data_IF_946276630040
#
_entry.id   IF_946276630040
#
_cell.length_a   1.000
_cell.length_b   1.000
_cell.length_c   1.000
_cell.angle_alpha   90.00
_cell.angle_beta   90.00
_cell.angle_gamma   90.00
#
_symmetry.space_group_name_H-M   'P 1'
#
loop_
_entity.id
_entity.type
_entity.pdbx_description
1 polymer ?
#
# COMPACT_ATOMS: atom_id res chain seq x y z
N UNK A 1 -6.75 9.29 14.15
CA UNK A 1 -7.18 9.12 12.58
C UNK A 1 -5.83 8.96 11.87
N UNK A 2 -6.25 7.54 10.98
CA UNK A 2 -4.88 7.48 10.09
C UNK A 2 -5.54 7.24 8.58
N UNK A 3 -4.62 8.21 7.73
CA UNK A 3 -4.59 8.08 6.41
C UNK A 3 -4.17 6.58 6.07
N UNK A 4 -4.68 5.45 5.32
CA UNK A 4 -3.83 4.76 4.67
C UNK A 4 -4.15 4.56 3.32
N UNK A 5 -3.19 4.68 2.39
CA UNK A 5 -2.61 4.78 0.66
C UNK A 5 -2.37 4.06 0.38
N UNK A 6 -3.28 2.92 -0.38
CA UNK A 6 -2.49 2.02 -1.02
C UNK A 6 -2.38 2.69 -2.24
N UNK A 7 -1.18 2.61 -2.96
CA UNK A 7 -0.14 2.91 -4.45
C UNK A 7 -0.80 1.71 -5.61
N UNK A 8 -1.27 2.46 -6.69
CA UNK A 8 -1.28 2.01 -8.01
C UNK A 8 -1.71 2.54 -8.97
N UNK A 9 -1.53 2.15 -10.65
CA UNK A 9 -2.37 2.63 -11.54
C UNK A 9 -3.71 2.61 -11.71
N UNK A 10 -4.59 3.97 -12.12
CA UNK A 10 -5.99 4.01 -12.93
C UNK A 10 -6.06 3.55 -13.35
N UNK A 11 -7.65 2.67 -13.68
CA UNK A 11 -8.08 2.15 -15.07
C UNK A 11 -7.95 0.42 -15.11
N UNK A 12 -8.67 -0.28 -15.80
CA UNK A 12 -8.73 -1.71 -15.59
C UNK A 12 -7.92 -1.76 -16.25
N UNK A 13 -7.24 -1.67 -16.94
CA UNK A 13 -5.94 -2.19 -17.59
C UNK A 13 -4.50 -2.15 -16.58
N UNK A 14 -5.11 -1.93 -15.55
CA UNK A 14 -3.71 -1.82 -13.95
C UNK A 14 -4.39 -2.87 -13.12
N UNK A 15 -5.40 -3.00 -13.05
CA UNK A 15 -6.25 -3.45 -11.82
C UNK A 15 -5.64 -4.53 -11.20
N UNK A 16 -5.35 -5.62 -12.33
CA UNK A 16 -4.56 -6.87 -12.08
C UNK A 16 -3.08 -7.22 -11.36
N UNK A 17 -2.65 -5.82 -12.30
CA UNK A 17 -0.86 -5.94 -12.03
C UNK A 17 -0.06 -5.90 -10.65
N UNK A 18 0.79 -6.45 -10.96
CA UNK A 18 1.57 -6.17 -9.96
C UNK A 18 2.21 -4.90 -9.27
N UNK A 19 1.74 -3.95 -9.53
CA UNK A 19 2.13 -2.20 -9.32
C UNK A 19 0.66 -1.95 -8.20
N UNK A 20 -0.37 -2.67 -8.43
CA UNK A 20 -1.54 -2.44 -7.78
C UNK A 20 -2.05 -2.87 -7.02
N UNK A 21 -0.70 -3.71 -6.09
CA UNK A 21 -1.33 -4.68 -4.97
C UNK A 21 -1.46 -3.71 -3.92
N UNK A 22 -1.33 -2.33 -3.69
CA UNK A 22 -1.30 -1.24 -2.59
C UNK A 22 -3.11 -1.14 -2.61
N UNK A 23 -3.90 -1.29 -4.28
CA UNK A 23 -5.15 -0.95 -4.07
C UNK A 23 -5.53 -2.21 -3.40
N UNK A 24 -5.04 -3.57 -3.64
CA UNK A 24 -5.99 -4.73 -2.98
C UNK A 24 -5.60 -4.62 -1.72
N UNK A 25 -4.35 -4.36 -0.97
CA UNK A 25 -4.71 -3.55 0.58
C UNK A 25 -6.01 -2.68 1.25
N UNK A 26 -6.34 -1.87 0.14
CA UNK A 26 -7.14 -0.69 1.06
C UNK A 26 -8.50 -1.76 0.31
N UNK A 27 -8.49 -2.30 -0.77
CA UNK A 27 -9.82 -3.47 -0.70
C UNK A 27 -10.18 -4.34 0.34
N UNK A 28 -9.20 -5.18 0.93
CA UNK A 28 -9.08 -5.95 1.98
C UNK A 28 -9.47 -4.81 3.23
N UNK A 29 -8.80 -3.90 3.41
CA UNK A 29 -9.23 -3.27 4.81
C UNK A 29 -10.99 -3.05 4.67
N UNK A 30 -11.33 -2.39 3.22
CA UNK A 30 -12.80 -1.86 3.27
C UNK A 30 -13.60 -2.95 3.58
N UNK A 31 -13.41 -4.33 3.12
CA UNK A 31 -13.67 -5.52 3.39
C UNK A 31 -13.99 -5.67 4.97
N UNK A 32 -12.68 -5.62 5.22
CA UNK A 32 -12.80 -6.17 7.04
C UNK A 32 -13.54 -5.31 8.07
N UNK A 33 -13.83 -3.94 7.62
CA UNK A 33 -14.19 -3.02 7.99
C UNK A 33 -15.96 -3.10 7.64
N UNK A 34 -16.47 -3.48 6.68
CA UNK A 34 -18.01 -3.68 6.56
C UNK A 34 -18.22 -2.16 5.81
N UNK A 35 -16.81 -1.62 4.80
CA UNK A 35 -17.12 -0.65 4.06
C UNK A 35 -16.96 -0.91 2.70
N UNK A 36 -18.63 -0.95 2.03
CA UNK A 36 -18.68 -0.89 0.62
C UNK A 36 -18.46 -0.50 -0.51
N UNK A 37 -18.31 -1.17 -1.59
CA UNK A 37 -17.31 -0.10 -2.59
C UNK A 37 -18.19 1.24 -3.20
N UNK A 38 -19.50 0.86 -2.91
CA UNK A 38 -20.32 2.26 -3.17
C UNK A 38 -19.93 3.58 -1.56
N UNK A 39 -19.35 2.92 -1.01
CA UNK A 39 -18.86 4.05 -0.11
C UNK A 39 -17.79 5.08 -0.52
N UNK A 40 -16.98 4.78 -1.14
CA UNK A 40 -15.81 5.58 -2.09
C UNK A 40 -16.53 6.29 -2.80
N UNK A 41 -15.80 7.60 -2.05
CA UNK A 41 -15.84 9.13 -3.15
C UNK A 41 -14.98 9.12 -3.81
N UNK A 42 -14.94 10.09 -5.24
CA UNK A 42 -14.11 11.11 -5.78
C UNK A 42 -13.53 12.44 -4.96
N UNK A 43 -12.55 12.00 -4.57
CA UNK A 43 -11.92 13.54 -3.97
C UNK A 43 -10.81 13.06 -3.82
N UNK A 44 -10.00 13.89 -3.83
CA UNK A 44 -8.87 14.70 -3.70
C UNK A 44 -7.85 13.79 -4.87
N UNK A 45 -8.05 13.93 -5.62
CA UNK A 45 -7.35 13.10 -7.01
C UNK A 45 -7.71 11.68 -6.80
N UNK A 46 -8.64 11.01 -5.98
CA UNK A 46 -8.32 9.21 -5.63
C UNK A 46 -9.83 9.50 -5.56
N UNK A 47 -10.04 8.15 -5.05
CA UNK A 47 -11.04 7.06 -4.39
C UNK A 47 -11.15 7.22 -2.83
N UNK A 48 -11.57 7.83 -1.71
CA UNK A 48 -11.72 7.56 -0.55
C UNK A 48 -13.08 7.01 0.19
N UNK A 49 -12.61 6.54 1.04
CA UNK A 49 -13.75 6.12 1.97
C UNK A 49 -13.21 5.93 3.39
N UNK A 50 -14.26 6.38 4.48
CA UNK A 50 -14.68 6.72 5.56
C UNK A 50 -14.05 4.93 6.44
N UNK A 51 -13.80 4.66 7.37
CA UNK A 51 -13.55 3.03 8.21
C UNK A 51 -13.03 3.66 9.53
N UNK A 52 -13.28 2.00 9.52
CA UNK A 52 -13.18 1.86 11.11
C UNK A 52 -12.78 0.66 11.97
N UNK A 53 -11.55 0.61 12.36
CA UNK A 53 -10.50 -0.41 12.99
C UNK A 53 -10.26 -0.56 14.51
N UNK A 54 -11.57 -1.13 15.20
CA UNK A 54 -12.00 -1.39 16.12
C UNK A 54 -12.02 -0.03 16.56
N UNK A 55 -11.44 1.00 17.66
CA UNK A 55 -11.21 2.34 17.93
C UNK A 55 -10.64 3.21 17.41
N UNK A 56 -10.34 2.59 16.49
CA UNK A 56 -9.16 3.74 15.54
C UNK A 56 -9.83 4.03 14.44
N UNK A 57 -10.18 5.35 13.92
CA UNK A 57 -10.39 5.73 12.59
C UNK A 57 -9.84 5.77 11.49
N UNK A 58 -9.99 5.48 10.34
CA UNK A 58 -9.51 5.04 9.11
C UNK A 58 -10.00 6.07 7.90
N UNK A 59 -9.14 6.58 7.26
CA UNK A 59 -9.19 6.98 6.21
C UNK A 59 -8.65 5.81 4.92
N UNK A 60 -9.32 5.59 4.33
CA UNK A 60 -8.73 4.29 3.27
C UNK A 60 -8.69 5.22 1.07
N UNK A 61 -7.84 5.45 1.00
CA UNK A 61 -7.36 6.72 -0.27
C UNK A 61 -6.53 5.38 -1.25
N UNK A 62 -7.40 5.16 -2.07
CA UNK A 62 -6.80 5.14 -3.64
C UNK A 62 -6.42 6.11 -4.39
N UNK A 63 -5.03 6.59 -4.88
CA UNK A 63 -4.94 7.58 -5.58
C UNK A 63 -5.41 6.68 -6.83
N UNK A 64 -5.97 8.50 -7.73
CA UNK A 64 -6.22 7.84 -9.20
C UNK A 64 -5.85 8.99 -10.03
N UNK A 65 -4.33 9.19 -9.38
CA UNK A 65 -3.72 9.39 -10.24
C UNK A 65 -2.49 8.47 -10.84
N UNK A 66 -1.50 8.51 -11.83
CA UNK A 66 -0.83 7.50 -12.41
C UNK A 66 0.24 7.65 -11.00
N UNK A 67 1.16 6.51 -10.93
CA UNK A 67 1.89 6.07 -9.85
C UNK A 67 3.20 6.88 -9.21
N UNK A 68 2.93 7.46 -10.56
CA UNK A 68 4.66 8.81 -10.44
C UNK A 68 3.89 10.09 -10.10
N UNK A 69 2.37 10.35 -9.99
CA UNK A 69 1.62 11.27 -9.41
C UNK A 69 1.24 11.34 -8.48
N UNK A 70 1.33 9.86 -7.04
CA UNK A 70 0.64 9.55 -6.23
C UNK A 70 0.44 10.27 -4.89
N UNK A 71 1.89 10.88 -4.96
CA UNK A 71 1.96 12.52 -3.93
C UNK A 71 0.88 13.47 -3.92
N UNK A 72 0.34 13.42 -4.82
CA UNK A 72 -0.60 15.07 -4.64
C UNK A 72 -1.71 14.55 -4.83
N UNK A 73 -2.23 12.70 -4.85
CA UNK A 73 -3.90 12.70 -3.81
C UNK A 73 -3.23 12.67 -2.65
N UNK A 74 -2.07 11.54 -2.22
CA UNK A 74 -1.69 11.39 -0.83
C UNK A 74 -1.47 12.81 -0.17
N UNK A 75 -1.01 14.03 -0.38
CA UNK A 75 -1.24 15.28 -0.21
C UNK A 75 -2.09 15.74 0.28
N UNK A 76 -2.87 16.09 -0.67
CA UNK A 76 -4.30 16.53 -0.62
C UNK A 76 -5.30 16.20 0.36
N UNK A 77 -5.12 14.97 0.56
CA UNK A 77 -5.77 14.06 1.50
C UNK A 77 -5.39 14.17 3.04
N UNK A 78 -4.00 14.54 3.25
CA UNK A 78 -3.27 14.67 4.48
C UNK A 78 -3.37 16.53 4.48
N UNK A 79 -3.44 16.94 3.77
CA UNK A 79 -3.79 18.78 4.49
C UNK A 79 -5.68 18.68 4.85
N UNK A 80 -6.27 18.19 3.75
CA UNK A 80 -7.50 18.20 4.22
C UNK A 80 -8.22 17.69 5.95
N UNK A 81 -7.18 16.44 6.31
CA UNK A 81 -7.92 15.96 7.46
C UNK A 81 -6.64 16.26 8.54
N UNK A 82 -5.73 17.38 8.14
CA UNK A 82 -4.77 18.08 8.58
C UNK A 82 -3.84 16.91 9.77
N UNK A 83 -3.53 16.03 8.53
CA UNK A 83 -2.69 14.40 9.11
C UNK A 83 -1.38 15.40 9.06
N UNK A 84 -0.54 14.82 9.78
CA UNK A 84 0.80 14.68 9.59
C UNK A 84 1.75 13.44 9.32
N UNK A 85 2.74 13.28 8.66
CA UNK A 85 3.34 12.25 8.08
C UNK A 85 3.11 10.68 9.08
N UNK A 86 3.54 11.14 10.54
CA UNK A 86 3.49 10.10 11.20
C UNK A 86 1.93 9.75 11.16
N UNK A 87 0.83 10.21 11.26
CA UNK A 87 -0.81 9.77 10.42
C UNK A 87 -1.17 9.17 9.28
N UNK A 88 0.08 9.06 8.35
CA UNK A 88 0.18 8.40 7.17
C UNK A 88 0.87 6.66 7.08
N UNK A 89 0.08 5.88 6.70
CA UNK A 89 0.31 4.81 5.99
C UNK A 89 0.67 4.15 4.17
N UNK A 90 1.68 4.06 4.24
CA UNK A 90 1.28 4.36 2.14
C UNK A 90 2.14 2.72 1.98
N UNK A 91 0.91 1.84 1.35
CA UNK A 91 1.12 0.46 0.91
C UNK A 91 1.78 0.63 -0.58
N UNK A 92 2.51 -0.38 -0.71
CA UNK A 92 3.21 -0.40 -2.14
C UNK A 92 4.21 -1.20 -2.79
N UNK A 93 3.90 -1.66 -3.81
CA UNK A 93 4.82 -2.78 -4.07
C UNK A 93 6.53 -3.00 -4.28
N UNK A 94 6.77 -3.95 -3.77
CA UNK A 94 8.41 -3.90 -3.58
C UNK A 94 9.11 -5.01 -4.00
N UNK A 95 10.14 -4.77 -4.57
CA UNK A 95 10.93 -5.70 -5.84
C UNK A 95 12.16 -6.00 -4.80
N UNK A 96 12.23 -5.22 -3.72
CA UNK A 96 13.54 -5.75 -2.52
C UNK A 96 13.00 -6.57 -1.75
N UNK A 97 11.63 -6.90 -1.84
CA UNK A 97 11.21 -7.65 -0.44
C UNK A 97 10.40 -9.04 -1.28
N UNK A 98 10.60 -10.14 -0.56
CA UNK A 98 10.59 -11.44 -1.31
C UNK A 98 9.09 -11.32 -2.15
N UNK A 99 9.08 -12.30 -2.82
CA UNK A 99 7.51 -12.11 -2.75
C UNK A 99 6.83 -12.78 -2.29
N UNK A 100 5.52 -12.56 -2.02
CA UNK A 100 4.67 -13.21 -0.65
C UNK A 100 5.09 -12.44 0.94
N UNK A 101 6.22 -11.79 0.63
CA UNK A 101 6.39 -11.43 2.08
C UNK A 101 6.20 -9.69 2.90
N UNK A 102 5.66 -9.39 3.85
CA UNK A 102 5.08 -8.13 3.67
C UNK A 102 6.22 -7.79 4.74
N UNK A 103 6.93 -6.35 4.99
CA UNK A 103 7.61 -5.51 5.82
C UNK A 103 6.93 -4.34 6.13
N UNK A 104 7.27 -3.82 7.16
CA UNK A 104 6.66 -2.70 7.73
C UNK A 104 8.08 -1.49 8.16
N UNK A 105 8.26 -0.60 7.69
CA UNK A 105 9.60 0.87 7.42
C UNK A 105 9.12 1.79 7.91
N UNK A 106 9.55 2.45 8.64
CA UNK A 106 9.42 3.79 8.89
C UNK A 106 10.75 5.06 7.89
N UNK A 107 10.34 6.07 7.37
CA UNK A 107 11.29 6.78 6.84
C UNK A 107 12.64 5.50 5.37
N UNK A 108 12.90 6.24 5.41
CA UNK A 108 13.99 5.96 4.18
C UNK A 108 14.12 6.66 2.83
N UNK A 109 14.49 5.51 2.33
CA UNK A 109 14.96 6.03 0.37
C UNK A 109 13.69 5.59 -0.08
N UNK A 110 13.42 5.52 -1.95
CA UNK A 110 12.08 4.84 -2.00
C UNK A 110 12.60 3.55 -2.82
N UNK A 111 13.59 3.24 -3.17
CA UNK A 111 14.30 1.81 -3.45
C UNK A 111 13.61 1.55 -4.90
N UNK A 112 13.83 2.78 -5.47
CA UNK A 112 12.88 2.81 -6.85
C UNK A 112 12.08 2.68 -7.54
N UNK A 113 10.94 2.84 -6.29
CA UNK A 113 9.28 3.08 -6.37
C UNK A 113 8.92 4.52 -6.53
N UNK A 114 8.59 4.59 -8.19
CA UNK A 114 7.70 5.93 -8.42
C UNK A 114 6.86 6.53 -7.55
N UNK A 115 5.77 6.13 -6.87
CA UNK A 115 5.02 6.32 -5.84
C UNK A 115 5.41 6.49 -4.89
N UNK A 116 6.28 6.19 -3.80
CA UNK A 116 7.07 6.63 -3.12
C UNK A 116 8.25 7.66 -3.14
N UNK A 117 8.33 7.73 -4.40
CA UNK A 117 9.17 8.83 -4.16
C UNK A 117 8.45 10.33 -4.45
N UNK A 118 7.28 10.08 -4.79
CA UNK A 118 6.17 11.40 -4.91
C UNK A 118 5.79 11.52 -3.80
N UNK A 119 5.43 10.85 -2.96
CA UNK A 119 4.64 10.37 -1.70
C UNK A 119 6.00 11.48 -1.16
N UNK A 120 7.00 10.88 -0.93
CA UNK A 120 8.38 11.13 -0.13
C UNK A 120 8.62 13.30 -0.79
N UNK A 121 8.33 12.95 -1.84
CA UNK A 121 8.71 14.55 -2.31
C UNK A 121 7.45 15.50 -2.26
N UNK A 122 6.81 14.91 -1.81
CA UNK A 122 5.04 16.19 -1.51
C UNK A 122 5.20 15.67 0.23
N UNK A 123 5.51 15.38 1.03
CA UNK A 123 5.40 14.89 2.55
C UNK A 123 7.02 14.61 3.05
N UNK A 124 7.91 14.83 2.60
CA UNK A 124 8.86 13.91 3.59
C UNK A 124 9.24 12.94 3.85
N UNK A 125 10.05 11.77 3.97
CA UNK A 125 10.12 10.62 4.48
C UNK A 125 9.50 10.23 5.62
N UNK A 126 9.15 11.03 6.45
CA UNK A 126 8.82 10.10 7.96
C UNK A 126 7.24 9.78 8.20
N UNK A 127 6.99 8.76 7.15
CA UNK A 127 6.30 7.81 7.47
C UNK A 127 5.82 6.57 7.01
N UNK A 128 4.69 5.68 7.44
CA UNK A 128 5.03 4.28 7.89
C UNK A 128 4.89 3.72 6.56
N UNK A 129 5.57 2.70 5.95
CA UNK A 129 4.72 2.09 4.60
C UNK A 129 5.10 0.41 5.04
N UNK A 130 3.86 0.20 4.46
CA UNK A 130 3.89 -1.21 4.00
C UNK A 130 4.38 -1.70 2.58
N UNK A 131 5.29 -2.76 2.83
CA UNK A 131 6.46 -2.82 1.54
C UNK A 131 5.51 -4.42 1.16
N UNK A 132 5.33 -4.46 0.32
CA UNK A 132 4.15 -5.86 -0.31
C UNK A 132 5.17 -6.50 -1.07
N UNK A 133 5.70 -7.35 -0.80
CA UNK A 133 6.97 -8.35 -1.72
C UNK A 133 6.31 -8.71 -2.79
N UNK A 134 7.09 -8.03 -4.50
CA UNK A 134 6.37 -8.91 -5.53
C UNK A 134 8.04 -9.54 -6.34
N UNK A 135 8.77 -9.51 -5.14
CA UNK A 135 10.45 -10.30 -5.96
C UNK A 135 11.01 -9.33 -7.04
N UNK A 136 12.20 -9.37 -7.27
CA UNK A 136 12.33 -8.87 -8.47
C UNK A 136 12.13 -10.44 -9.85
N UNK A 137 12.11 -9.34 -11.08
CA UNK A 137 11.59 -10.23 -12.18
C UNK A 137 12.93 -11.46 -12.17
N UNK A 138 12.63 -12.63 -12.94
CA UNK A 138 13.28 -13.76 -13.04
C UNK A 138 14.14 -13.83 -13.45
N UNK A 139 15.51 -14.30 -13.72
CA UNK A 139 16.26 -13.80 -14.90
C UNK A 139 16.40 -14.24 -16.19
N UNK A 140 15.03 -15.48 -16.94
CA UNK A 140 14.59 -15.23 -17.68
C UNK A 140 13.64 -14.06 -18.53
N UNK A 141 13.27 -13.75 -17.60
CA UNK A 141 12.66 -12.36 -17.49
C UNK A 141 12.82 -11.46 -19.02
N UNK A 142 12.09 -11.30 -20.26
CA UNK A 142 12.33 -10.43 -21.26
C UNK A 142 11.49 -9.31 -20.93
N UNK A 143 12.58 -8.40 -21.18
CA UNK A 143 11.74 -7.20 -20.24
C UNK A 143 12.56 -6.15 -19.14
N UNK A 144 12.20 -4.55 -18.85
CA UNK A 144 12.35 -4.22 -17.99
C UNK A 144 11.34 -4.24 -16.70
N UNK A 145 12.29 -3.54 -15.63
CA UNK A 145 11.49 -3.70 -14.18
C UNK A 145 10.29 -3.28 -14.33
N UNK A 146 10.40 -2.05 -15.33
CA UNK A 146 8.66 -1.43 -15.16
C UNK A 146 7.63 -2.60 -16.23
N UNK A 147 8.18 -3.12 -17.24
CA UNK A 147 7.25 -3.98 -17.98
C UNK A 147 7.11 -5.59 -16.96
N UNK A 148 7.51 -5.95 -15.60
CA UNK A 148 7.68 -6.40 -14.75
C UNK A 148 6.71 -6.12 -13.85
N UNK A 149 6.49 -4.74 -13.40
CA UNK A 149 5.59 -4.36 -12.28
C UNK A 149 4.26 -3.82 -12.77
N UNK A 150 4.04 -4.14 -13.93
CA UNK A 150 3.10 -3.78 -14.46
C UNK A 150 2.27 -5.00 -15.24
N UNK A 151 2.60 -6.55 -15.09
CA UNK A 151 2.38 -7.72 -15.47
C UNK A 151 1.23 -7.92 -14.17
N UNK A 152 0.24 -8.90 -14.87
CA UNK A 152 -0.76 -9.39 -13.71
C UNK A 152 0.33 -10.46 -12.84
N UNK A 153 -0.49 -10.70 -11.74
CA UNK A 153 0.19 -12.15 -10.50
C UNK A 153 -0.61 -13.29 -12.52
N UNK A 154 0.42 -14.31 -12.20
CA UNK A 154 -0.14 -15.67 -12.27
C UNK A 154 -1.15 -16.07 -11.69
N UNK A 155 -2.10 -17.00 -12.36
CA UNK A 155 -3.15 -17.10 -11.67
C UNK A 155 -2.87 -18.45 -10.46
N UNK A 156 -1.98 -18.98 -10.61
CA UNK A 156 -1.03 -19.64 -10.01
C UNK A 156 -0.42 -18.92 -8.13
N UNK A 157 -0.06 -17.59 -8.72
CA UNK A 157 0.16 -16.77 -7.39
C UNK A 157 -0.96 -16.06 -6.62
N UNK A 158 -2.13 -15.85 -7.10
CA UNK A 158 -3.40 -15.38 -6.90
C UNK A 158 -3.35 -15.95 -4.95
N UNK A 159 -3.58 -16.96 -4.75
CA UNK A 159 -3.64 -17.50 -3.56
C UNK A 159 -2.72 -17.10 -2.63
N UNK A 160 -1.55 -16.79 -2.71
CA UNK A 160 -0.17 -16.55 -2.19
C UNK A 160 -0.33 -14.94 -2.03
N UNK A 161 -1.27 -14.50 -2.99
CA UNK A 161 -0.81 -12.89 -2.84
C UNK A 161 -2.27 -12.28 -2.21
N UNK A 162 -3.35 -13.12 -2.05
CA UNK A 162 -4.24 -13.11 -1.53
C UNK A 162 -3.74 -13.20 0.58
N UNK A 163 -3.26 -14.03 0.36
CA UNK A 163 -2.41 -14.14 2.08
C UNK A 163 -1.38 -13.25 2.52
N UNK A 164 -0.79 -12.77 1.33
CA UNK A 164 -0.12 -11.51 1.46
C UNK A 164 -0.51 -10.16 1.70
N UNK A 165 -1.91 -9.81 0.95
CA UNK A 165 -2.91 -8.71 1.65
C UNK A 165 -3.81 -8.94 2.51
N UNK A 166 -3.76 -10.16 2.91
CA UNK A 166 -4.46 -10.37 4.57
C UNK A 166 -3.45 -10.22 5.56
N UNK A 167 -1.86 -10.44 5.35
CA UNK A 167 -0.94 -10.47 6.40
C UNK A 167 -0.48 -8.90 6.49
N UNK A 168 -0.75 -8.39 5.32
CA UNK A 168 -0.22 -6.48 4.78
C UNK A 168 -1.87 -5.60 6.12
N UNK A 169 -2.64 -6.50 5.50
CA UNK A 169 -3.53 -5.58 6.84
C UNK A 169 -3.77 -6.00 8.12
N UNK A 170 -3.15 -7.34 8.44
CA UNK A 170 -3.03 -7.66 9.86
C UNK A 170 -1.75 -6.42 10.45
N UNK A 171 -0.71 -6.09 9.36
CA UNK A 171 0.21 -4.65 9.71
C UNK A 171 -0.33 -3.90 9.79
N UNK A 172 -1.39 -3.06 9.74
CA UNK A 172 -2.60 -2.44 9.48
C UNK A 172 -2.94 -2.09 10.82
N UNK A 173 -3.45 -3.11 11.42
CA UNK A 173 -3.87 -3.50 12.95
C UNK A 173 -3.08 -3.59 13.70
N UNK A 174 -1.74 -3.86 13.57
CA UNK A 174 -0.94 -3.95 14.59
C UNK A 174 -0.34 -2.75 14.51
N UNK A 175 0.08 -1.70 13.61
CA UNK A 175 0.33 -0.25 14.15
C UNK A 175 -0.84 0.31 14.28
N UNK A 176 -2.13 0.34 14.25
CA UNK A 176 -3.04 0.87 15.26
C UNK A 176 -2.99 0.57 17.09
N UNK A 177 -2.75 -0.72 17.38
CA UNK A 177 -2.81 -1.06 18.11
C UNK A 177 -1.56 -1.21 19.06
N UNK A 178 -0.64 -0.93 18.62
CA UNK A 178 0.33 -0.93 19.16
C UNK A 178 1.98 0.08 19.34
N UNK A 179 2.70 0.00 19.64
CA UNK A 179 4.04 1.25 19.20
C UNK A 179 4.68 0.72 18.15
N UNK A 180 5.01 1.15 17.20
CA UNK A 180 4.94 0.96 15.97
C UNK A 180 6.15 0.11 15.56
N UNK A 181 6.94 -0.27 16.71
CA UNK A 181 8.45 -0.51 16.93
C UNK A 181 7.97 -1.86 17.28
N UNK A 182 7.02 -2.14 18.25
CA UNK A 182 6.66 -3.52 18.55
C UNK A 182 6.16 -4.05 17.01
N UNK A 183 5.18 -3.34 16.39
CA UNK A 183 4.55 -3.78 15.19
C UNK A 183 5.02 -4.13 14.21
N UNK A 184 6.28 -3.19 14.08
CA UNK A 184 7.43 -3.96 13.18
C UNK A 184 8.12 -5.02 13.25
N UNK A 185 8.94 -5.17 14.53
CA UNK A 185 9.24 -6.20 15.20
C UNK A 185 8.29 -7.30 14.97
N UNK A 186 7.11 -7.51 14.86
CA UNK A 186 6.57 -8.65 14.89
C UNK A 186 5.90 -8.80 13.42
N UNK A 187 5.84 -7.93 12.35
CA UNK A 187 5.27 -8.15 11.39
C UNK A 187 6.57 -8.40 10.14
N UNK A 188 8.05 -8.01 10.28
CA UNK A 188 9.27 -7.92 10.05
C UNK A 188 9.80 -9.44 10.07
N UNK A 189 9.60 -10.24 11.65
CA UNK A 189 9.85 -11.49 11.51
C UNK A 189 9.62 -12.70 10.20
N UNK A 190 10.49 -13.20 9.98
CA UNK A 190 10.25 -14.08 9.13
C UNK A 190 9.46 -15.10 9.34
N UNK A 191 7.90 -15.57 8.93
CA UNK A 191 7.28 -16.54 9.65
C UNK A 191 8.41 -17.79 9.61
N UNK A 192 8.81 -18.79 10.65
CA UNK A 192 8.73 -20.08 10.34
C UNK A 192 8.37 -20.75 9.44
N UNK A 193 10.00 -21.84 8.91
CA UNK A 193 9.82 -22.19 7.93
C UNK A 193 9.04 -23.76 8.29
#
# INVERSE_FOLDING_TARGET
MLLIAGLGNPGPRYAATRHNVGFRLIDELARQCGVPGSAFKERFHGEIASARLGDQELVLLRPQTFMNESGRSVQAACTFYKLKPADLIVAHDDLDVPFSEVRLKQGGGDGGQRGIRSVTAALGPDYVRIRLGIGRPPPDFRGDVADFVLQAFPSAELATVEQMVTRASEAVSLVTSLRLEKAMNRINQRPPR
#
